data_IF_105995015126
#
_entry.id   IF_105995015126
#
_cell.length_a   1.000
_cell.length_b   1.000
_cell.length_c   1.000
_cell.angle_alpha   90.00
_cell.angle_beta   90.00
_cell.angle_gamma   90.00
#
_symmetry.space_group_name_H-M   'P 1'
#
loop_
_entity.id
_entity.type
_entity.pdbx_description
1 polymer ?
#
# COMPACT_ATOMS: atom_id res chain seq x y z
N UNK A 1 -13.83 57.90 13.87
CA UNK A 1 -14.96 58.35 14.11
C UNK A 1 -15.80 59.17 14.86
N UNK A 2 -15.36 60.05 15.41
CA UNK A 2 -16.07 61.19 16.24
C UNK A 2 -16.12 62.44 15.17
N UNK A 3 -17.86 63.01 15.35
CA UNK A 3 -18.02 64.16 14.95
C UNK A 3 -17.75 65.36 14.98
N UNK A 4 -17.15 66.11 13.84
CA UNK A 4 -16.43 67.36 14.09
C UNK A 4 -17.61 68.38 14.50
N UNK A 5 -18.84 68.44 14.10
CA UNK A 5 -20.06 69.18 14.57
C UNK A 5 -20.73 69.34 15.87
N UNK A 6 -20.89 70.40 16.90
CA UNK A 6 -21.94 70.61 17.41
C UNK A 6 -22.97 71.60 17.47
N UNK A 7 -24.24 71.17 17.43
CA UNK A 7 -25.27 72.15 16.79
C UNK A 7 -25.62 72.39 18.05
N UNK A 8 -25.97 74.06 18.10
CA UNK A 8 -25.84 74.89 19.26
C UNK A 8 -26.98 75.21 20.01
N UNK A 9 -28.20 74.93 19.06
CA UNK A 9 -29.35 74.94 19.76
C UNK A 9 -30.16 73.73 20.72
N UNK A 10 -29.88 72.25 20.67
CA UNK A 10 -30.33 71.30 21.27
C UNK A 10 -29.78 70.50 22.37
N UNK A 11 -28.44 70.88 22.53
CA UNK A 11 -27.74 71.03 23.69
C UNK A 11 -27.27 69.29 24.08
N UNK A 12 -27.11 68.60 23.00
CA UNK A 12 -26.49 67.30 23.88
C UNK A 12 -24.51 67.23 23.75
N UNK A 13 -24.55 66.25 24.31
CA UNK A 13 -22.54 66.05 24.32
C UNK A 13 -22.88 64.92 24.04
N UNK A 14 -22.47 64.41 22.97
CA UNK A 14 -22.36 63.60 22.25
C UNK A 14 -21.03 62.52 23.04
N UNK A 15 -21.22 61.40 23.47
CA UNK A 15 -19.89 60.06 24.13
C UNK A 15 -19.33 59.85 22.80
N UNK A 16 -18.04 59.95 22.37
CA UNK A 16 -16.95 59.04 21.64
C UNK A 16 -17.75 57.42 21.79
N UNK A 17 -17.81 56.64 20.48
CA UNK A 17 -17.91 55.32 20.92
C UNK A 17 -16.53 54.71 21.17
N UNK A 18 -15.03 54.97 21.05
CA UNK A 18 -14.09 54.79 21.78
C UNK A 18 -13.93 55.29 23.19
N UNK A 19 -13.71 54.58 24.24
CA UNK A 19 -13.21 55.51 25.29
C UNK A 19 -12.09 55.75 25.70
N UNK A 20 -11.68 56.15 26.76
CA UNK A 20 -9.77 56.32 27.27
C UNK A 20 -9.75 55.31 27.90
N UNK A 21 -8.44 55.04 27.35
CA UNK A 21 -7.61 53.31 27.33
C UNK A 21 -7.70 52.83 29.16
N UNK A 22 -8.05 51.75 28.59
CA UNK A 22 -7.46 51.52 30.73
C UNK A 22 -6.21 51.10 30.58
N UNK A 23 -5.40 50.66 31.66
CA UNK A 23 -4.49 50.45 31.69
C UNK A 23 -4.24 48.71 32.34
N UNK A 24 -5.40 48.05 32.62
CA UNK A 24 -5.11 46.54 32.94
C UNK A 24 -6.70 46.45 32.06
N UNK A 25 -6.57 44.82 32.04
CA UNK A 25 -7.83 44.84 32.11
C UNK A 25 -8.02 43.10 33.39
N UNK A 26 -9.08 42.94 33.72
CA UNK A 26 -9.67 41.58 34.72
C UNK A 26 -9.57 40.51 34.05
N UNK A 27 -9.07 39.50 34.45
CA UNK A 27 -8.82 38.39 33.95
C UNK A 27 -9.75 37.13 35.00
N UNK A 28 -10.15 37.84 36.19
CA UNK A 28 -11.19 37.07 37.03
C UNK A 28 -11.68 37.58 37.27
N UNK A 29 -13.17 37.57 38.73
CA UNK A 29 -13.56 38.40 39.26
C UNK A 29 -12.85 38.94 40.42
N UNK A 30 -13.15 39.89 40.52
CA UNK A 30 -12.27 40.84 41.71
C UNK A 30 -13.01 41.77 42.74
N UNK A 31 -12.64 42.12 43.56
CA UNK A 31 -13.63 43.52 44.74
C UNK A 31 -12.85 44.75 44.12
N UNK A 32 -14.10 45.38 43.87
CA UNK A 32 -14.20 46.68 43.54
C UNK A 32 -13.78 47.79 44.58
N UNK A 33 -12.86 47.55 45.19
CA UNK A 33 -12.12 48.06 46.51
C UNK A 33 -10.86 47.68 46.40
N UNK A 34 -9.92 48.30 47.24
CA UNK A 34 -8.19 48.86 47.52
C UNK A 34 -7.34 48.14 46.18
N UNK A 35 -6.61 48.63 46.41
CA UNK A 35 -5.13 48.10 44.92
C UNK A 35 -4.94 46.63 45.12
N UNK A 36 -5.27 46.36 44.04
CA UNK A 36 -4.55 44.84 43.85
C UNK A 36 -3.57 43.98 42.41
N UNK A 37 -3.37 42.99 42.61
CA UNK A 37 -3.07 42.65 41.17
C UNK A 37 -4.21 42.15 40.37
N UNK A 38 -3.71 42.68 39.12
CA UNK A 38 -4.98 42.27 38.15
C UNK A 38 -3.82 42.30 36.85
N UNK A 39 -3.74 40.89 35.95
CA UNK A 39 -3.44 40.77 35.09
C UNK A 39 -1.68 40.33 35.08
N UNK A 40 -1.11 40.19 36.37
CA UNK A 40 0.32 40.11 36.21
C UNK A 40 1.04 41.64 36.93
N UNK A 41 -0.20 42.76 37.08
CA UNK A 41 0.35 43.83 37.63
C UNK A 41 -0.13 44.67 38.87
N UNK A 42 0.44 44.96 39.85
CA UNK A 42 -0.09 45.80 41.01
C UNK A 42 -0.99 47.10 40.31
N UNK A 43 -2.22 47.38 40.68
CA UNK A 43 -3.00 48.60 40.31
C UNK A 43 -2.43 49.35 41.69
N UNK A 44 -2.12 50.77 40.76
CA UNK A 44 -2.28 52.17 40.95
C UNK A 44 -3.86 53.14 41.37
N UNK A 45 -3.36 54.13 42.06
CA UNK A 45 -4.05 54.91 42.01
C UNK A 45 -4.60 55.70 41.10
N UNK A 46 -6.02 55.81 40.78
CA UNK A 46 -6.11 56.09 39.26
C UNK A 46 -5.98 55.56 38.28
N UNK A 47 -5.29 54.11 38.47
CA UNK A 47 -5.36 53.59 37.14
C UNK A 47 -6.97 53.31 36.26
N UNK A 48 -6.81 53.31 35.10
CA UNK A 48 -7.96 52.93 34.48
C UNK A 48 -8.28 51.49 34.19
N UNK A 49 -8.96 50.74 34.41
CA UNK A 49 -8.91 49.61 34.82
C UNK A 49 -10.12 48.79 34.20
N UNK A 50 -10.27 48.06 33.23
CA UNK A 50 -11.61 47.29 32.20
C UNK A 50 -11.93 45.71 33.31
N UNK A 51 -13.02 46.52 33.92
CA UNK A 51 -13.71 44.85 34.80
C UNK A 51 -14.54 44.62 33.72
N UNK A 52 -14.22 43.53 32.98
CA UNK A 52 -15.01 42.64 32.40
C UNK A 52 -15.26 40.87 32.55
N UNK A 53 -15.26 40.19 34.07
CA UNK A 53 -15.32 39.10 34.71
C UNK A 53 -15.82 39.71 35.67
N UNK A 54 -16.46 40.30 35.94
CA UNK A 54 -17.61 40.00 37.16
C UNK A 54 -18.46 39.28 37.42
N UNK A 55 -18.73 38.51 38.51
CA UNK A 55 -19.67 37.19 38.72
C UNK A 55 -21.06 37.68 39.09
N UNK A 56 -21.15 39.41 38.57
CA UNK A 56 -22.56 40.15 38.27
C UNK A 56 -22.15 40.41 37.49
N UNK A 57 -22.61 40.22 35.83
CA UNK A 57 -22.15 41.34 34.78
C UNK A 57 -22.45 42.71 35.08
N UNK A 58 -23.62 42.92 35.21
CA UNK A 58 -24.24 44.58 35.53
C UNK A 58 -23.03 45.48 36.15
N UNK A 59 -21.88 45.01 37.15
CA UNK A 59 -20.98 45.31 37.46
C UNK A 59 -19.67 45.50 36.77
N UNK A 60 -19.63 45.17 35.55
CA UNK A 60 -18.38 44.92 34.57
C UNK A 60 -18.47 46.47 33.88
N UNK A 61 -17.71 46.62 33.74
CA UNK A 61 -17.18 48.27 33.23
C UNK A 61 -15.76 49.06 33.07
N UNK A 62 -15.84 50.07 32.48
CA UNK A 62 -14.44 50.64 33.24
C UNK A 62 -14.55 51.46 34.68
N UNK A 63 -13.49 51.04 35.37
CA UNK A 63 -13.24 51.79 36.93
C UNK A 63 -12.20 52.50 36.77
N UNK A 64 -12.07 53.22 38.09
CA UNK A 64 -11.11 54.14 38.35
C UNK A 64 -10.42 53.12 40.14
N UNK A 65 -9.14 52.73 39.96
CA UNK A 65 -8.76 52.18 40.69
C UNK A 65 -8.16 52.70 42.26
N UNK A 66 -8.38 52.99 43.00
CA UNK A 66 -8.29 53.28 44.26
C UNK A 66 -8.12 52.77 45.80
N UNK A 67 -7.64 52.93 46.30
CA UNK A 67 -7.79 52.10 47.69
C UNK A 67 -8.60 52.22 48.68
N UNK A 68 -9.78 53.21 48.62
CA UNK A 68 -11.26 52.88 48.93
C UNK A 68 -12.05 52.19 47.83
N UNK A 69 -13.63 51.78 47.69
CA UNK A 69 -14.04 51.90 46.66
C UNK A 69 -13.70 52.26 45.35
N UNK A 70 -13.64 51.80 44.43
CA UNK A 70 -13.36 52.21 43.17
C UNK A 70 -15.01 52.25 42.57
N UNK A 71 -14.56 53.59 41.90
CA UNK A 71 -15.78 54.31 41.18
C UNK A 71 -15.92 54.13 39.55
N UNK A 72 -16.96 53.93 38.83
CA UNK A 72 -17.32 53.95 37.17
C UNK A 72 -16.37 55.08 36.87
N UNK A 73 -15.52 54.92 35.93
CA UNK A 73 -15.22 56.43 35.53
C UNK A 73 -16.39 56.70 34.45
N UNK A 74 -15.99 58.22 34.87
CA UNK A 74 -17.06 59.12 34.12
C UNK A 74 -17.74 59.05 32.48
N UNK A 75 -16.57 58.48 31.84
CA UNK A 75 -16.98 58.04 30.92
C UNK A 75 -17.31 56.92 30.10
N UNK A 76 -18.44 55.98 31.29
CA UNK A 76 -18.96 55.65 31.58
C UNK A 76 -19.52 55.27 32.54
N UNK A 77 -20.12 55.44 33.07
CA UNK A 77 -21.07 55.58 34.33
C UNK A 77 -22.27 55.83 33.83
N UNK A 78 -23.05 56.08 33.16
CA UNK A 78 -24.20 56.66 32.29
C UNK A 78 -24.69 55.65 31.40
N UNK A 79 -26.25 55.88 31.03
CA UNK A 79 -26.92 55.25 29.98
C UNK A 79 -26.17 55.87 28.89
N UNK A 80 -25.93 56.95 28.70
CA UNK A 80 -25.43 57.78 27.25
C UNK A 80 -24.07 57.56 26.92
N UNK A 81 -23.34 56.96 27.78
CA UNK A 81 -21.95 56.55 27.77
C UNK A 81 -21.61 55.20 26.66
N UNK A 82 -22.81 54.33 26.74
CA UNK A 82 -22.66 52.93 26.64
C UNK A 82 -23.39 52.71 25.70
N UNK A 83 -23.61 51.76 24.34
CA UNK A 83 -23.97 51.24 23.21
C UNK A 83 -23.33 49.87 23.33
N UNK A 84 -24.25 48.78 22.48
CA UNK A 84 -23.31 47.78 21.84
C UNK A 84 -22.50 47.94 20.70
N UNK A 85 -21.32 47.77 20.69
CA UNK A 85 -20.27 48.23 19.98
C UNK A 85 -19.37 49.24 20.69
N UNK A 86 -19.59 50.36 21.43
CA UNK A 86 -18.64 50.55 22.54
C UNK A 86 -17.16 50.05 23.01
N UNK A 87 -16.39 50.84 22.38
CA UNK A 87 -14.81 50.16 22.66
C UNK A 87 -13.82 51.23 23.64
N UNK A 88 -12.78 49.80 24.09
CA UNK A 88 -11.68 50.84 24.82
C UNK A 88 -10.48 49.69 24.40
N UNK A 89 -9.20 50.47 24.62
CA UNK A 89 -8.41 49.79 24.21
C UNK A 89 -7.44 49.03 25.72
N UNK A 90 -6.95 48.32 26.33
CA UNK A 90 -5.96 47.99 27.11
C UNK A 90 -4.45 47.96 26.50
N UNK A 91 -3.47 49.07 27.48
CA UNK A 91 -2.56 48.91 26.71
C UNK A 91 -1.34 47.90 28.05
N UNK A 92 -1.78 47.49 28.91
CA UNK A 92 -0.58 46.74 29.86
C UNK A 92 -1.42 45.54 30.27
N UNK A 93 -0.34 44.52 30.98
CA UNK A 93 -1.08 43.25 31.43
C UNK A 93 -0.62 42.10 30.60
N UNK A 94 -0.54 40.93 31.12
CA UNK A 94 0.22 39.95 30.63
C UNK A 94 -0.58 38.97 29.47
N UNK A 95 -2.42 39.10 30.06
CA UNK A 95 -3.29 39.17 29.11
C UNK A 95 -3.85 39.67 28.34
N UNK A 96 -4.42 40.74 28.87
CA UNK A 96 -5.32 41.69 28.62
C UNK A 96 -3.98 43.35 27.73
N UNK A 97 -2.97 43.00 27.77
CA UNK A 97 -1.90 44.53 27.26
C UNK A 97 -2.48 43.75 26.16
N UNK A 98 -2.07 45.30 25.36
CA UNK A 98 -2.18 45.76 23.58
C UNK A 98 -3.87 45.14 22.62
N UNK A 99 -4.88 45.14 23.55
CA UNK A 99 -6.01 44.43 23.18
C UNK A 99 -6.91 45.50 22.90
N UNK A 100 -8.06 45.16 22.05
CA UNK A 100 -9.09 46.13 22.11
C UNK A 100 -10.68 45.24 22.46
N UNK A 101 -11.20 45.83 23.69
CA UNK A 101 -12.48 45.17 23.67
C UNK A 101 -13.92 46.17 23.40
N UNK A 102 -14.77 45.31 23.07
CA UNK A 102 -16.14 45.88 22.52
C UNK A 102 -17.49 45.35 23.77
N UNK A 103 -18.11 46.46 23.82
CA UNK A 103 -19.29 46.01 24.55
C UNK A 103 -20.21 45.35 23.20
N UNK A 104 -20.56 44.01 23.86
CA UNK A 104 -21.43 43.00 23.30
C UNK A 104 -23.15 42.92 23.59
N UNK A 105 -23.36 43.10 24.83
CA UNK A 105 -24.34 43.32 25.69
C UNK A 105 -25.49 43.79 24.97
N UNK A 106 -26.85 43.33 24.42
CA UNK A 106 -28.02 43.91 23.34
C UNK A 106 -28.14 45.12 24.05
N UNK A 107 -28.48 46.51 22.78
CA UNK A 107 -29.65 46.90 23.41
C UNK A 107 -30.40 47.39 23.88
N UNK A 108 -31.37 48.12 24.77
CA UNK A 108 -31.30 49.05 25.15
C UNK A 108 -29.86 48.70 26.47
N UNK A 109 -29.02 49.81 27.04
CA UNK A 109 -27.81 49.05 28.27
C UNK A 109 -28.26 50.15 29.54
N UNK A 110 -28.74 50.12 30.60
CA UNK A 110 -29.16 50.23 31.57
C UNK A 110 -27.84 50.12 32.77
N UNK A 111 -26.77 51.09 33.02
CA UNK A 111 -25.90 50.66 33.71
C UNK A 111 -26.08 50.64 35.35
N UNK A 112 -25.50 49.79 35.91
CA UNK A 112 -25.75 48.93 37.27
C UNK A 112 -26.59 48.00 36.94
N UNK A 113 -27.69 47.77 35.79
CA UNK A 113 -28.96 46.99 36.25
C UNK A 113 -29.07 45.92 34.52
N UNK A 114 -28.36 46.34 33.63
CA UNK A 114 -27.95 45.34 32.76
C UNK A 114 -27.30 44.86 32.56
N UNK A 115 -26.49 43.38 32.70
CA UNK A 115 -25.85 42.35 32.16
C UNK A 115 -24.46 43.20 31.11
N UNK A 116 -23.10 43.45 31.22
CA UNK A 116 -22.66 44.25 30.43
C UNK A 116 -21.70 43.10 30.27
N UNK A 117 -21.36 42.63 29.08
CA UNK A 117 -20.79 41.55 28.27
C UNK A 117 -19.12 42.09 27.74
N UNK A 118 -18.04 41.86 27.66
CA UNK A 118 -17.28 42.61 26.67
C UNK A 118 -16.65 41.04 25.57
N UNK A 119 -16.12 42.21 24.29
CA UNK A 119 -15.44 40.36 23.61
C UNK A 119 -14.07 41.10 23.23
N UNK A 120 -12.90 40.74 22.60
CA UNK A 120 -11.92 41.26 22.06
C UNK A 120 -12.81 41.84 20.62
N UNK A 121 -12.53 43.18 20.21
CA UNK A 121 -12.98 43.58 19.14
C UNK A 121 -12.44 42.74 17.95
N UNK A 122 -11.09 42.45 17.52
CA UNK A 122 -10.87 41.47 16.30
C UNK A 122 -10.86 40.47 16.53
N UNK A 123 -10.80 39.16 17.24
CA UNK A 123 -11.37 38.14 17.07
C UNK A 123 -12.23 37.80 16.27
N UNK A 124 -13.22 38.18 16.39
CA UNK A 124 -14.60 37.60 15.82
C UNK A 124 -14.30 37.61 14.04
N UNK A 125 -13.64 38.97 13.82
CA UNK A 125 -13.46 38.88 12.27
C UNK A 125 -12.29 38.46 11.83
N UNK A 126 -11.36 38.26 13.00
CA UNK A 126 -10.39 37.25 11.91
C UNK A 126 -10.11 35.83 11.89
N UNK A 127 -11.46 35.12 13.29
CA UNK A 127 -11.50 33.83 12.96
C UNK A 127 -12.53 33.05 11.78
N UNK A 128 -13.37 34.27 11.76
CA UNK A 128 -14.36 33.98 11.25
C UNK A 128 -14.11 33.98 9.27
N UNK A 129 -13.01 34.56 9.09
CA UNK A 129 -12.58 34.30 7.53
C UNK A 129 -11.36 33.76 7.35
N UNK A 130 -10.60 33.18 8.81
CA UNK A 130 -9.44 32.46 8.49
C UNK A 130 -9.75 31.47 7.75
N UNK A 131 -11.18 30.15 7.98
CA UNK A 131 -10.86 29.61 7.11
C UNK A 131 -11.57 29.30 5.73
N UNK A 132 -11.96 30.32 5.01
CA UNK A 132 -12.40 30.29 4.21
C UNK A 132 -11.12 31.30 3.06
N UNK A 133 -10.55 32.03 3.82
CA UNK A 133 -8.93 32.79 3.35
C UNK A 133 -8.09 31.64 3.38
N UNK A 134 -7.60 30.75 3.74
CA UNK A 134 -7.16 29.73 3.45
C UNK A 134 -7.43 28.45 2.58
N UNK A 135 -9.10 28.32 2.41
CA UNK A 135 -9.23 27.27 1.21
C UNK A 135 -9.70 28.35 -0.24
N UNK A 136 -9.32 29.74 0.23
CA UNK A 136 -9.32 30.39 -1.24
C UNK A 136 -7.70 30.74 -1.87
N UNK A 137 -6.67 30.25 -0.60
CA UNK A 137 -5.50 30.58 -1.27
C UNK A 137 -5.00 29.78 -1.83
N UNK A 138 -5.48 27.92 -1.26
CA UNK A 138 -4.96 27.01 -2.06
C UNK A 138 -5.75 26.44 -3.16
N UNK A 139 -6.98 27.20 -3.60
CA UNK A 139 -7.33 26.91 -4.83
C UNK A 139 -6.64 27.87 -5.52
N UNK A 140 -6.44 29.17 -5.55
CA UNK A 140 -5.51 29.82 -6.30
C UNK A 140 -4.68 29.97 -6.39
N UNK A 141 -3.79 28.88 -5.72
CA UNK A 141 -1.93 28.71 -5.80
C UNK A 141 -1.79 28.28 -7.32
N UNK A 142 -1.06 28.43 -7.85
CA UNK A 142 -0.46 27.97 -9.10
C UNK A 142 0.25 26.83 -8.81
N UNK A 143 -0.31 25.95 -10.23
CA UNK A 143 -0.04 24.25 -9.97
C UNK A 143 1.30 24.06 -10.53
N UNK A 144 2.08 23.18 -9.44
CA UNK A 144 3.02 22.97 -9.81
C UNK A 144 3.03 21.35 -10.34
N UNK A 145 3.50 20.95 -11.48
CA UNK A 145 3.35 19.82 -12.13
C UNK A 145 4.30 18.67 -12.03
N UNK A 146 5.45 18.68 -11.28
CA UNK A 146 6.43 18.16 -10.60
C UNK A 146 6.80 18.65 -9.50
N UNK A 147 6.46 17.62 -8.33
CA UNK A 147 7.26 18.02 -7.01
C UNK A 147 8.85 17.88 -7.24
N UNK A 148 9.63 18.38 -6.56
CA UNK A 148 10.95 18.03 -6.36
C UNK A 148 11.54 18.09 -5.07
N UNK A 149 12.26 16.98 -4.40
CA UNK A 149 12.56 16.63 -3.35
C UNK A 149 12.30 17.40 -2.49
N UNK A 150 12.78 18.48 -2.41
CA UNK A 150 13.00 19.93 -1.13
C UNK A 150 11.60 20.53 -1.15
N UNK A 151 10.60 20.03 -1.82
CA UNK A 151 9.22 20.86 -1.48
C UNK A 151 8.46 20.29 -0.30
N UNK A 152 7.90 21.09 0.45
CA UNK A 152 7.44 21.11 1.73
C UNK A 152 6.19 21.09 1.94
N UNK A 153 5.23 20.63 2.84
CA UNK A 153 4.16 20.21 3.25
C UNK A 153 3.89 20.20 4.71
N UNK A 154 2.91 20.69 5.34
CA UNK A 154 2.85 20.41 6.38
C UNK A 154 1.86 19.64 6.89
N UNK A 155 2.69 18.86 8.61
CA UNK A 155 1.34 17.93 9.27
C UNK A 155 1.69 18.36 10.54
N UNK A 156 0.42 17.66 10.66
CA UNK A 156 0.32 17.72 12.72
C UNK A 156 1.24 16.81 12.98
N UNK A 157 2.35 16.81 14.12
CA UNK A 157 3.19 15.70 14.73
C UNK A 157 2.17 16.15 16.06
N UNK A 158 1.53 14.12 16.20
CA UNK A 158 0.61 14.05 17.35
C UNK A 158 1.69 14.08 18.41
N UNK A 159 2.79 13.62 18.02
CA UNK A 159 3.93 13.19 19.68
C UNK A 159 4.59 14.61 20.00
N UNK A 160 4.48 15.69 19.05
CA UNK A 160 4.93 16.76 19.59
C UNK A 160 3.76 18.28 19.98
N UNK A 161 2.76 17.32 19.54
CA UNK A 161 1.40 18.42 19.14
C UNK A 161 1.65 19.75 18.59
N UNK A 162 2.80 20.04 17.82
CA UNK A 162 2.93 20.91 16.37
C UNK A 162 2.58 21.07 14.83
N UNK A 163 2.64 21.79 14.65
CA UNK A 163 2.93 21.34 13.02
C UNK A 163 4.34 21.59 12.36
N UNK A 164 4.65 20.58 12.02
CA UNK A 164 5.86 20.60 11.23
C UNK A 164 5.76 20.08 9.94
N UNK A 165 6.89 20.30 8.79
CA UNK A 165 7.02 20.10 7.96
C UNK A 165 7.77 18.26 7.41
N UNK A 166 7.53 18.16 6.62
CA UNK A 166 7.60 17.22 5.57
C UNK A 166 8.03 17.53 4.20
N UNK A 167 9.31 17.23 3.80
CA UNK A 167 9.70 17.07 2.34
C UNK A 167 9.19 16.24 1.34
N UNK A 168 9.00 16.30 -0.10
CA UNK A 168 8.73 15.29 -0.82
C UNK A 168 9.21 14.16 -0.97
N UNK A 169 10.78 14.44 -0.71
CA UNK A 169 11.79 13.59 -0.28
C UNK A 169 11.48 12.67 1.03
N UNK A 170 10.93 13.22 2.18
CA UNK A 170 10.25 12.34 3.08
C UNK A 170 9.24 11.46 2.67
N UNK A 171 7.99 11.98 1.92
CA UNK A 171 7.14 11.34 1.11
C UNK A 171 7.44 10.29 0.78
N UNK A 172 8.39 9.91 -0.40
CA UNK A 172 8.70 9.19 -0.86
C UNK A 172 9.53 8.02 -0.50
N UNK A 173 10.10 8.31 0.79
CA UNK A 173 10.92 7.52 1.46
C UNK A 173 10.24 6.98 2.29
N UNK A 174 9.33 7.28 2.96
CA UNK A 174 7.82 6.21 3.75
C UNK A 174 7.16 5.30 2.27
N UNK A 175 7.00 5.74 1.93
CA UNK A 175 6.03 4.83 0.61
C UNK A 175 7.17 3.74 -0.05
N UNK A 176 8.38 4.17 -0.32
CA UNK A 176 9.43 3.02 -0.91
C UNK A 176 9.57 2.25 0.34
N UNK A 177 9.49 2.76 1.71
CA UNK A 177 9.84 1.87 2.90
C UNK A 177 8.93 0.56 2.84
N UNK A 178 7.44 1.37 2.81
CA UNK A 178 6.26 0.50 2.78
C UNK A 178 6.56 -0.81 1.73
N UNK A 179 6.72 -0.44 0.32
CA UNK A 179 6.49 -1.33 -0.07
C UNK A 179 7.93 -2.32 -0.77
N UNK A 180 9.30 -2.08 -0.21
CA UNK A 180 10.39 -2.77 -0.26
C UNK A 180 10.57 -4.16 0.63
N UNK A 181 9.83 -3.80 1.51
CA UNK A 181 9.43 -4.83 2.54
C UNK A 181 10.35 -5.31 3.29
N UNK A 182 10.31 -6.90 3.55
CA UNK A 182 11.30 -7.90 3.92
C UNK A 182 11.10 -8.79 3.50
N UNK A 183 12.60 -9.34 2.97
CA UNK A 183 12.72 -10.61 1.96
C UNK A 183 12.41 -11.77 2.87
N UNK A 184 11.33 -12.32 1.80
CA UNK A 184 11.05 -13.71 2.13
C UNK A 184 11.81 -15.14 1.45
N UNK A 185 11.80 -15.53 1.96
CA UNK A 185 12.71 -16.98 1.04
C UNK A 185 11.82 -17.87 -0.14
N UNK A 186 10.47 -17.96 0.15
CA UNK A 186 9.97 -18.01 -0.89
C UNK A 186 8.25 -17.64 -0.95
N UNK A 187 7.76 -17.00 -1.95
CA UNK A 187 5.61 -17.06 -2.06
C UNK A 187 5.13 -18.32 -1.59
N UNK A 188 4.15 -17.91 -0.87
CA UNK A 188 3.23 -19.15 -0.38
C UNK A 188 2.17 -18.69 -1.36
N UNK A 189 0.58 -19.61 -1.37
CA UNK A 189 -0.41 -19.72 -2.20
C UNK A 189 -1.17 -18.34 -1.32
N UNK A 190 -1.45 -17.69 -0.90
CA UNK A 190 -1.94 -16.54 -0.73
C UNK A 190 -1.04 -15.37 -1.32
N UNK A 191 0.23 -15.44 -1.29
CA UNK A 191 0.63 -14.01 -1.24
C UNK A 191 0.27 -13.79 -2.83
N UNK A 192 0.64 -12.27 -3.05
CA UNK A 192 -0.08 -11.17 -4.25
C UNK A 192 0.90 -10.92 -4.88
N UNK A 193 0.99 -10.95 -6.25
CA UNK A 193 1.71 -10.19 -7.07
C UNK A 193 0.31 -9.40 -7.96
N UNK A 194 1.13 -8.17 -7.90
CA UNK A 194 0.35 -7.23 -8.55
C UNK A 194 0.77 -6.86 -10.28
N UNK A 195 -0.31 -6.38 -10.61
CA UNK A 195 -0.33 -6.17 -12.38
C UNK A 195 -1.21 -5.01 -12.54
N UNK A 196 -1.05 -4.58 -14.01
CA UNK A 196 -1.80 -3.38 -14.29
C UNK A 196 -3.08 -4.18 -15.13
N UNK A 197 -4.04 -4.05 -14.92
CA UNK A 197 -5.20 -4.75 -16.13
C UNK A 197 -5.26 -3.33 -16.95
N UNK A 198 -4.95 -4.27 -18.07
CA UNK A 198 -4.77 -3.14 -19.43
C UNK A 198 -6.39 -2.90 -19.93
N UNK A 199 -7.48 -4.04 -19.49
CA UNK A 199 -9.14 -3.96 -19.77
C UNK A 199 -9.61 -2.64 -18.84
N UNK A 200 -8.95 -2.29 -18.06
CA UNK A 200 -9.32 -1.32 -16.95
C UNK A 200 -8.62 -0.39 -16.73
N UNK A 201 -8.23 -0.29 -17.78
CA UNK A 201 -6.52 1.61 -18.46
C UNK A 201 -5.34 1.18 -16.99
N UNK A 202 -4.80 0.28 -17.03
CA UNK A 202 -3.76 -0.41 -16.12
C UNK A 202 -4.27 0.21 -14.44
N UNK A 203 -5.66 0.02 -14.45
CA UNK A 203 -5.81 0.20 -12.78
C UNK A 203 -4.89 -1.44 -11.92
N UNK A 204 -4.58 -1.09 -10.68
CA UNK A 204 -3.80 -2.02 -10.15
C UNK A 204 -4.23 -3.10 -9.92
N UNK A 205 -4.38 -4.34 -10.51
CA UNK A 205 -5.37 -5.59 -9.67
C UNK A 205 -3.65 -6.39 -9.05
N UNK A 206 -4.55 -7.49 -8.61
CA UNK A 206 -3.62 -8.91 -7.86
C UNK A 206 -3.89 -10.20 -8.33
N UNK A 207 -3.10 -11.05 -8.53
CA UNK A 207 -3.72 -12.38 -8.75
C UNK A 207 -2.85 -13.13 -7.17
N UNK A 208 -3.16 -14.04 -6.67
CA UNK A 208 -2.38 -15.16 -6.03
C UNK A 208 -1.32 -15.80 -6.75
N UNK A 209 0.23 -16.17 -5.60
CA UNK A 209 0.74 -16.98 -5.94
C UNK A 209 -0.29 -18.64 -6.47
N UNK A 210 -1.15 -19.13 -5.75
CA UNK A 210 -2.03 -20.26 -6.85
C UNK A 210 -2.67 -19.69 -8.17
N UNK A 211 -3.23 -18.62 -8.16
CA UNK A 211 -3.68 -18.51 -9.56
C UNK A 211 -2.35 -17.96 -10.61
N UNK A 212 -1.17 -17.50 -10.09
CA UNK A 212 -0.41 -17.88 -11.16
C UNK A 212 0.41 -19.36 -11.66
N UNK A 213 0.87 -19.96 -10.74
CA UNK A 213 0.94 -21.46 -11.07
C UNK A 213 -0.16 -22.13 -11.53
N UNK A 214 -1.55 -21.74 -11.03
CA UNK A 214 -2.42 -22.29 -12.25
C UNK A 214 -2.27 -22.51 -13.28
N UNK A 215 -1.98 -20.91 -13.88
CA UNK A 215 -2.11 -20.48 -15.23
C UNK A 215 -1.03 -20.67 -15.75
N UNK A 216 0.16 -20.89 -15.62
CA UNK A 216 1.58 -21.52 -15.58
C UNK A 216 1.54 -22.76 -16.02
N UNK A 217 0.64 -23.95 -15.09
CA UNK A 217 0.95 -25.30 -15.30
C UNK A 217 -0.27 -25.73 -16.30
N UNK A 218 -1.24 -24.54 -16.55
CA UNK A 218 -2.18 -24.71 -17.70
C UNK A 218 -1.52 -24.49 -18.85
N UNK A 219 -0.79 -23.40 -19.04
CA UNK A 219 0.12 -23.54 -20.37
C UNK A 219 1.05 -24.20 -20.48
N UNK A 220 1.98 -24.94 -19.90
CA UNK A 220 3.26 -25.65 -20.07
C UNK A 220 2.62 -27.17 -19.81
N UNK A 221 1.28 -27.39 -19.24
CA UNK A 221 0.79 -28.95 -19.50
C UNK A 221 0.33 -29.09 -21.17
N UNK A 222 -0.04 -27.72 -21.72
CA UNK A 222 -0.69 -28.15 -23.10
C UNK A 222 0.68 -28.49 -23.92
N UNK A 223 1.61 -27.71 -23.98
CA UNK A 223 2.74 -27.91 -24.75
C UNK A 223 3.59 -29.13 -23.76
N UNK A 224 3.51 -29.94 -23.22
CA UNK A 224 4.01 -30.60 -22.81
C UNK A 224 3.39 -32.25 -23.06
N UNK A 225 2.38 -32.20 -23.41
CA UNK A 225 1.24 -33.46 -23.73
C UNK A 225 1.48 -32.94 -25.32
N UNK A 226 1.31 -32.33 -26.35
CA UNK A 226 1.75 -32.03 -27.72
C UNK A 226 3.19 -32.85 -27.68
N UNK A 227 3.96 -32.85 -27.34
CA UNK A 227 5.39 -33.11 -27.39
C UNK A 227 5.16 -34.30 -26.93
N UNK A 228 4.96 -35.14 -26.01
CA UNK A 228 4.46 -36.57 -25.51
C UNK A 228 3.78 -37.12 -26.41
N UNK A 229 2.96 -36.82 -26.97
CA UNK A 229 2.18 -37.34 -28.49
C UNK A 229 3.08 -37.79 -29.29
N UNK A 230 3.59 -36.47 -29.58
CA UNK A 230 5.00 -36.52 -30.76
C UNK A 230 5.55 -37.50 -30.52
N UNK A 231 5.87 -38.16 -29.61
CA UNK A 231 7.23 -38.85 -29.20
C UNK A 231 6.98 -40.13 -28.90
N UNK A 232 5.55 -40.26 -28.90
CA UNK A 232 5.13 -41.85 -28.18
C UNK A 232 4.11 -42.29 -29.47
N UNK A 233 3.73 -41.58 -30.75
CA UNK A 233 3.78 -42.05 -32.00
C UNK A 233 4.42 -42.74 -33.16
N UNK A 234 5.62 -42.57 -32.97
CA UNK A 234 6.78 -43.19 -33.56
C UNK A 234 7.94 -44.08 -33.16
N UNK A 235 7.70 -45.38 -33.73
CA UNK A 235 8.74 -46.09 -33.59
C UNK A 235 10.11 -45.48 -33.51
N UNK A 236 10.82 -45.30 -32.54
CA UNK A 236 12.22 -44.45 -32.78
C UNK A 236 13.37 -45.31 -33.49
N UNK A 237 14.20 -45.18 -33.74
CA UNK A 237 15.02 -45.99 -34.42
C UNK A 237 16.57 -45.83 -33.47
N UNK A 238 16.75 -47.67 -33.13
CA UNK A 238 18.35 -47.69 -32.46
C UNK A 238 19.12 -48.06 -33.39
N UNK A 239 20.16 -47.65 -34.31
CA UNK A 239 21.13 -48.05 -35.20
C UNK A 239 22.05 -49.02 -34.45
N UNK A 240 22.50 -50.42 -34.76
CA UNK A 240 23.45 -50.62 -34.60
C UNK A 240 24.83 -51.60 -34.96
N UNK A 241 25.67 -51.59 -35.92
CA UNK A 241 26.88 -52.04 -36.14
C UNK A 241 27.69 -53.09 -35.41
N UNK A 242 27.31 -53.15 -34.13
CA UNK A 242 27.95 -54.02 -33.05
C UNK A 242 27.13 -54.77 -32.65
N UNK A 243 27.92 -55.70 -32.18
CA UNK A 243 27.21 -56.69 -30.72
C UNK A 243 26.62 -55.68 -29.60
N UNK A 244 25.71 -55.69 -29.33
CA UNK A 244 24.68 -54.77 -28.42
C UNK A 244 23.59 -55.37 -27.38
N UNK A 245 24.25 -54.90 -25.95
CA UNK A 245 22.98 -55.33 -24.93
C UNK A 245 22.01 -54.13 -25.18
N UNK A 246 20.53 -55.08 -24.81
CA UNK A 246 19.37 -53.61 -24.83
C UNK A 246 19.50 -53.22 -23.15
N UNK A 247 18.81 -51.74 -23.66
CA UNK A 247 19.08 -50.86 -22.32
C UNK A 247 17.51 -50.62 -22.12
N UNK A 248 16.56 -50.09 -21.04
CA UNK A 248 15.61 -49.91 -20.62
C UNK A 248 15.16 -48.54 -22.05
N UNK A 249 15.61 -48.05 -22.22
CA UNK A 249 15.65 -46.83 -23.25
C UNK A 249 14.97 -47.14 -24.41
N UNK A 250 15.67 -48.73 -25.54
CA UNK A 250 14.61 -49.49 -25.77
C UNK A 250 13.54 -49.65 -26.17
N UNK A 251 12.61 -49.75 -24.94
CA UNK A 251 11.35 -49.83 -25.17
C UNK A 251 10.63 -49.26 -26.17
N UNK A 252 9.58 -49.80 -26.96
CA UNK A 252 9.11 -48.98 -28.07
C UNK A 252 9.73 -48.86 -29.19
N UNK A 253 10.96 -49.11 -28.81
CA UNK A 253 12.26 -48.60 -30.60
C UNK A 253 11.91 -49.67 -31.09
N UNK A 254 12.71 -49.90 -32.46
CA UNK A 254 13.15 -50.78 -33.26
C UNK A 254 14.78 -50.84 -33.25
N UNK A 255 15.61 -51.89 -33.09
CA UNK A 255 16.79 -52.08 -33.29
C UNK A 255 17.31 -52.42 -34.64
N UNK A 256 18.05 -51.45 -35.15
CA UNK A 256 18.22 -51.35 -36.84
C UNK A 256 19.67 -52.27 -37.47
N UNK A 257 19.86 -52.96 -37.65
CA UNK A 257 21.03 -53.45 -38.11
C UNK A 257 21.45 -53.16 -39.55
N UNK A 258 22.32 -52.45 -40.04
CA UNK A 258 22.20 -51.66 -41.56
C UNK A 258 22.89 -52.32 -42.34
N UNK A 259 22.41 -52.52 -43.73
CA UNK A 259 23.17 -53.63 -44.49
C UNK A 259 24.69 -53.32 -44.79
N UNK A 260 25.47 -52.61 -44.43
CA UNK A 260 26.89 -52.15 -44.42
C UNK A 260 27.43 -52.93 -43.69
N UNK A 261 26.70 -53.76 -42.38
CA UNK A 261 27.72 -54.35 -41.80
C UNK A 261 27.18 -55.40 -41.88
N UNK A 262 28.02 -56.73 -42.71
CA UNK A 262 27.39 -57.95 -42.95
C UNK A 262 28.64 -59.08 -41.80
N UNK A 263 28.72 -58.57 -40.75
CA UNK A 263 29.49 -59.45 -39.87
C UNK A 263 28.01 -59.42 -38.89
N UNK A 264 28.27 -61.02 -38.43
CA UNK A 264 27.26 -61.67 -37.76
C UNK A 264 27.34 -60.87 -36.38
N UNK A 265 26.21 -60.62 -35.99
CA UNK A 265 26.43 -59.73 -34.51
C UNK A 265 25.38 -60.91 -33.58
N UNK A 266 25.59 -60.16 -32.16
CA UNK A 266 25.00 -61.21 -31.58
C UNK A 266 24.24 -59.72 -30.22
N UNK A 267 23.24 -59.40 -30.02
CA UNK A 267 22.10 -59.14 -29.64
C UNK A 267 21.20 -59.28 -28.28
N UNK A 268 22.02 -59.05 -27.22
CA UNK A 268 21.60 -59.51 -25.68
C UNK A 268 20.40 -58.88 -25.27
N UNK A 269 19.09 -59.86 -25.50
CA UNK A 269 17.87 -59.38 -24.03
C UNK A 269 18.71 -59.81 -23.21
N UNK A 270 19.36 -58.58 -21.69
CA UNK A 270 19.51 -58.69 -20.47
C UNK A 270 18.18 -59.54 -19.63
N UNK A 271 19.34 -60.14 -18.55
CA UNK A 271 18.62 -60.57 -17.58
C UNK A 271 17.73 -59.75 -16.69
N UNK A 272 16.08 -59.62 -16.35
CA UNK A 272 15.17 -58.85 -15.48
C UNK A 272 16.04 -59.12 -14.38
N UNK A 273 16.85 -59.44 -13.61
CA UNK A 273 17.66 -59.07 -12.68
C UNK A 273 18.51 -57.70 -12.98
N UNK A 274 19.18 -57.92 -13.73
CA UNK A 274 20.40 -56.50 -14.83
C UNK A 274 19.78 -55.39 -15.39
N UNK A 275 18.62 -55.59 -15.92
CA UNK A 275 18.03 -54.63 -16.60
C UNK A 275 16.17 -54.95 -16.76
N UNK A 276 15.71 -54.64 -15.73
CA UNK A 276 13.86 -54.96 -15.59
C UNK A 276 13.21 -54.27 -16.58
N UNK A 277 13.04 -54.44 -17.84
CA UNK A 277 12.14 -54.49 -18.81
C UNK A 277 9.99 -54.42 -18.11
N UNK A 278 9.78 -52.82 -18.05
CA UNK A 278 8.07 -53.17 -17.57
C UNK A 278 7.46 -54.05 -18.42
N UNK A 279 6.96 -54.88 -17.89
CA UNK A 279 5.75 -55.87 -18.68
C UNK A 279 4.63 -55.21 -19.68
N UNK A 280 4.78 -55.73 -20.97
CA UNK A 280 4.12 -54.90 -21.94
C UNK A 280 5.16 -53.89 -22.96
N UNK A 281 6.52 -54.34 -22.35
CA UNK A 281 7.61 -53.63 -23.21
C UNK A 281 7.59 -54.19 -24.18
N UNK A 282 7.35 -53.61 -25.92
CA UNK A 282 8.05 -54.65 -27.19
C UNK A 282 9.27 -53.78 -27.92
N UNK A 283 10.24 -54.53 -28.09
CA UNK A 283 11.28 -53.95 -29.12
C UNK A 283 11.43 -54.85 -30.21
N UNK A 284 11.53 -54.47 -31.29
CA UNK A 284 11.10 -54.68 -32.49
C UNK A 284 12.90 -54.98 -33.39
N UNK A 285 13.32 -56.19 -34.05
CA UNK A 285 14.94 -56.10 -34.60
C UNK A 285 14.58 -56.44 -35.85
N UNK A 286 15.26 -55.61 -36.43
CA UNK A 286 15.18 -55.22 -37.90
C UNK A 286 16.41 -55.39 -38.58
N UNK A 287 16.62 -56.50 -39.22
CA UNK A 287 17.87 -56.90 -39.70
C UNK A 287 17.73 -56.50 -41.26
N UNK A 288 18.30 -55.57 -41.80
CA UNK A 288 18.27 -55.06 -43.18
C UNK A 288 18.85 -56.33 -44.21
N UNK A 289 18.42 -55.86 -45.71
CA UNK A 289 18.72 -57.17 -46.67
C UNK A 289 20.39 -56.63 -46.86
N UNK A 290 20.92 -57.85 -46.60
CA UNK A 290 22.31 -57.81 -46.86
C UNK A 290 23.51 -57.97 -45.81
N UNK A 291 22.55 -57.22 -44.76
CA UNK A 291 23.61 -57.05 -43.59
C UNK A 291 23.81 -58.57 -42.86
N UNK A 292 24.49 -58.77 -41.88
CA UNK A 292 25.24 -59.75 -41.39
C UNK A 292 24.22 -60.55 -40.23
N UNK A 293 24.15 -61.91 -40.09
CA UNK A 293 23.09 -62.97 -38.92
C UNK A 293 23.26 -62.51 -37.69
N UNK A 294 22.19 -61.46 -37.40
CA UNK A 294 21.77 -61.39 -35.80
C UNK A 294 21.17 -62.52 -35.06
N UNK A 295 22.49 -62.84 -34.13
CA UNK A 295 21.92 -63.72 -32.59
C UNK A 295 21.25 -62.65 -31.36
N UNK A 296 20.05 -63.11 -31.80
CA UNK A 296 18.83 -62.68 -30.34
C UNK A 296 19.55 -63.95 -29.08
N UNK A 297 20.29 -62.90 -28.50
CA UNK A 297 20.65 -63.47 -27.03
C UNK A 297 19.70 -63.37 -26.15
N UNK A 298 19.46 -64.34 -25.10
CA UNK A 298 19.15 -64.36 -23.89
C UNK A 298 19.82 -64.96 -22.92
N UNK A 299 20.06 -64.37 -22.01
CA UNK A 299 20.72 -64.64 -20.43
C UNK A 299 19.83 -65.77 -19.73
N UNK A 300 19.81 -65.50 -18.34
CA UNK A 300 18.89 -66.20 -17.33
C UNK A 300 17.20 -65.90 -17.71
N UNK A 301 16.48 -64.96 -18.38
CA UNK A 301 15.19 -65.19 -19.00
C UNK A 301 14.58 -66.01 -20.16
N UNK A 302 13.50 -66.40 -20.38
CA UNK A 302 12.95 -67.09 -21.21
C UNK A 302 12.84 -66.27 -22.39
N UNK A 303 12.82 -66.43 -23.23
CA UNK A 303 12.77 -66.23 -25.01
C UNK A 303 11.67 -67.13 -25.15
N UNK A 304 10.78 -66.98 -25.89
CA UNK A 304 9.65 -68.41 -26.33
C UNK A 304 9.27 -67.92 -27.82
N UNK A 305 9.49 -68.63 -28.80
CA UNK A 305 9.39 -68.00 -30.03
C UNK A 305 7.39 -68.95 -30.19
N UNK A 306 7.20 -67.86 -31.01
CA UNK A 306 5.36 -67.70 -30.89
C UNK A 306 5.45 -68.43 -32.01
N UNK A 307 4.03 -69.48 -31.90
CA UNK A 307 4.05 -70.39 -33.63
C UNK A 307 4.33 -71.86 -33.47
N UNK A 308 5.75 -72.06 -32.44
CA UNK A 308 6.41 -73.30 -32.00
C UNK A 308 6.44 -73.80 -31.13
N UNK A 309 5.46 -74.91 -30.47
CA UNK A 309 5.34 -75.36 -29.20
C UNK A 309 6.75 -76.05 -28.37
N UNK A 310 7.04 -75.22 -27.41
CA UNK A 310 8.15 -75.69 -26.96
C UNK A 310 9.63 -74.98 -26.74
N UNK A 311 9.66 -73.95 -27.94
CA UNK A 311 10.61 -73.36 -28.48
C UNK A 311 11.06 -72.54 -27.63
N UNK A 312 12.28 -72.65 -26.99
CA UNK A 312 13.02 -71.36 -26.15
C UNK A 312 14.39 -70.83 -26.39
N UNK A 313 15.08 -70.02 -25.64
CA UNK A 313 16.07 -69.80 -26.02
C UNK A 313 16.67 -68.64 -27.23
N UNK A 314 18.17 -68.52 -27.39
CA UNK A 314 18.12 -67.63 -28.51
C UNK A 314 17.74 -67.97 -29.41
N UNK A 315 17.47 -66.51 -30.67
CA UNK A 315 17.16 -67.02 -31.78
C UNK A 315 17.99 -66.72 -33.08
N UNK A 316 17.77 -66.74 -33.81
CA UNK A 316 18.59 -66.36 -35.22
C UNK A 316 17.99 -65.66 -36.22
N UNK A 317 18.12 -64.52 -36.57
CA UNK A 317 17.48 -63.62 -37.13
C UNK A 317 18.43 -63.44 -38.89
N UNK A 318 17.78 -63.81 -40.12
CA UNK A 318 18.59 -63.63 -41.09
C UNK A 318 18.84 -61.91 -41.32
N UNK A 319 19.34 -62.40 -42.54
CA UNK A 319 19.40 -60.75 -43.60
C UNK A 319 17.97 -60.74 -44.35
N UNK A 320 17.52 -59.48 -44.28
CA UNK A 320 15.98 -59.08 -44.77
C UNK A 320 15.12 -59.93 -43.60
N UNK A 321 15.44 -60.47 -42.10
CA UNK A 321 14.49 -60.39 -41.61
C UNK A 321 13.98 -59.36 -40.30
N UNK A 322 12.69 -59.43 -39.97
CA UNK A 322 12.68 -58.43 -38.70
C UNK A 322 11.36 -59.30 -37.67
N UNK A 323 11.72 -59.12 -36.57
CA UNK A 323 10.88 -59.97 -35.55
C UNK A 323 10.92 -59.33 -34.23
N UNK A 324 9.65 -58.93 -33.48
CA UNK A 324 9.52 -58.41 -32.42
C UNK A 324 9.27 -59.00 -31.43
N UNK A 325 9.95 -58.70 -30.05
CA UNK A 325 10.20 -59.52 -28.93
C UNK A 325 9.07 -58.51 -27.74
N UNK A 326 7.92 -59.09 -26.91
CA UNK A 326 7.31 -58.60 -25.93
C UNK A 326 7.37 -59.23 -24.89
N UNK A 327 7.99 -58.34 -23.45
CA UNK A 327 7.88 -58.82 -22.56
C UNK A 327 6.52 -58.80 -22.26
N UNK A 328 6.18 -60.51 -20.87
CA UNK A 328 4.75 -60.79 -21.25
C UNK A 328 4.55 -61.25 -19.45
N UNK A 329 6.05 -61.47 -18.80
CA UNK A 329 5.79 -61.38 -17.56
C UNK A 329 7.28 -61.20 -17.21
N UNK A 330 7.70 -61.05 -15.65
CA UNK A 330 9.02 -60.44 -15.16
C UNK A 330 10.30 -61.69 -15.50
N UNK A 331 10.14 -62.10 -16.32
CA UNK A 331 11.56 -62.93 -16.57
C UNK A 331 11.12 -63.93 -18.28
N UNK A 332 9.76 -63.57 -18.79
CA UNK A 332 8.92 -64.40 -19.78
C UNK A 332 9.45 -63.11 -20.93
N UNK A 333 9.88 -63.07 -22.00
CA UNK A 333 9.35 -62.30 -23.61
C UNK A 333 9.03 -63.55 -24.38
N UNK A 334 8.25 -62.96 -25.37
CA UNK A 334 7.48 -63.97 -26.19
C UNK A 334 7.96 -63.36 -27.40
N UNK A 335 8.61 -63.65 -28.77
CA UNK A 335 9.21 -63.29 -29.90
C UNK A 335 8.20 -64.02 -31.34
N UNK A 336 8.33 -63.14 -32.20
CA UNK A 336 7.55 -63.41 -33.71
C UNK A 336 8.07 -62.75 -34.75
N UNK A 337 8.34 -62.91 -35.72
CA UNK A 337 9.07 -62.35 -37.25
C UNK A 337 9.57 -63.18 -38.10
N UNK A 338 9.50 -62.50 -39.31
CA UNK A 338 9.80 -63.24 -40.63
C UNK A 338 11.49 -63.23 -40.43
N UNK A 339 12.03 -63.94 -41.11
CA UNK A 339 13.24 -65.05 -41.01
C UNK A 339 14.05 -65.20 -39.37
N UNK A 340 13.37 -65.45 -38.45
CA UNK A 340 13.48 -65.85 -37.37
C UNK A 340 13.45 -67.21 -37.26
N UNK A 341 14.56 -67.56 -36.61
CA UNK A 341 14.85 -69.32 -36.65
C UNK A 341 15.35 -69.49 -34.94
#
# INVERSE_FOLDING_TARGET
MATTSVDQVTGYGETVAYKAPCRLATTANIVLSGLQTIDGSVTAANDRILVKNQSVPSQNGIYIAASSTWQRARDFDSNRDITKGTRVAVTDGTVGGTTVWAVTAANPITVGTTSITFANAFTGELVANLPGALDDAIHDATAKSTPVDADEMLLWDSVSAAIRKITWANVKAGILAYFNGTAKALPIDADRVWSGDSTASNVPVYSTWTQVKAFLKTYFDTLYQAIDAQLSSLIRQNSQSAAYTLVLTDSGKHIYHPAADTTARIWTIPANASVAFPIGTAITFDNDFGAGVITIAITSDTLVLVGTVGSTGSRTLASGGQATAIKVTSTRWRISGTGLT
#
